data_IF_591224209755
#
_entry.id   IF_591224209755
#
_cell.length_a   1.000
_cell.length_b   1.000
_cell.length_c   1.000
_cell.angle_alpha   90.00
_cell.angle_beta   90.00
_cell.angle_gamma   90.00
#
_symmetry.space_group_name_H-M   'P 1'
#
loop_
_entity.id
_entity.type
_entity.pdbx_description
1 polymer ?
#
# COMPACT_ATOMS: atom_id res chain seq x y z
N UNK A 1 0.98 -5.60 6.05
CA UNK A 1 -0.12 -5.94 6.74
C UNK A 1 -1.67 -5.85 5.67
N UNK A 2 -0.80 -4.74 4.46
CA UNK A 2 -2.12 -4.64 3.66
C UNK A 2 -2.27 -5.70 2.46
N UNK A 3 -1.60 -5.95 2.00
CA UNK A 3 -1.05 -7.58 1.65
C UNK A 3 -2.19 -8.54 2.08
N UNK A 4 -1.87 -8.66 3.02
CA UNK A 4 -2.41 -9.65 4.09
C UNK A 4 -4.34 -9.34 3.78
N UNK A 5 -4.43 -7.96 4.48
CA UNK A 5 -5.71 -7.90 4.04
C UNK A 5 -6.76 -8.19 2.90
N UNK A 6 -5.77 -7.65 2.04
CA UNK A 6 -6.15 -7.92 0.11
C UNK A 6 -6.55 -9.22 -0.14
N UNK A 7 -5.72 -10.36 0.23
CA UNK A 7 -5.30 -11.70 0.43
C UNK A 7 -6.87 -12.19 0.90
N UNK A 8 -7.03 -12.01 2.37
CA UNK A 8 -8.38 -12.52 2.88
C UNK A 8 -9.56 -11.75 2.14
N UNK A 9 -10.00 -10.58 1.80
CA UNK A 9 -10.79 -9.50 1.36
C UNK A 9 -11.92 -10.05 0.59
N UNK A 10 -12.80 -10.37 0.68
CA UNK A 10 -14.09 -10.96 -0.30
C UNK A 10 -15.12 -9.72 -0.56
N UNK A 11 -14.42 -9.23 -2.31
CA UNK A 11 -14.98 -8.37 -2.62
C UNK A 11 -16.62 -8.97 -3.31
N UNK A 12 -17.06 -9.77 -3.10
CA UNK A 12 -18.35 -10.33 -4.14
C UNK A 12 -19.52 -9.65 -3.39
N UNK A 13 -19.37 -9.30 -2.67
CA UNK A 13 -20.88 -8.50 -1.73
C UNK A 13 -20.50 -6.99 -1.42
N UNK A 14 -20.74 -6.18 -1.72
CA UNK A 14 -20.41 -4.84 -1.41
C UNK A 14 -21.32 -4.11 -0.40
N UNK A 15 -22.44 -4.89 -0.47
CA UNK A 15 -23.82 -4.55 0.18
C UNK A 15 -23.95 -5.23 1.34
N UNK A 16 -23.75 -6.21 1.61
CA UNK A 16 -24.25 -7.16 2.91
C UNK A 16 -23.10 -7.13 3.50
N UNK A 17 -22.00 -7.39 3.09
CA UNK A 17 -20.34 -7.54 3.35
C UNK A 17 -19.77 -6.71 2.88
N UNK A 18 -19.94 -5.45 3.43
CA UNK A 18 -18.38 -4.26 2.98
C UNK A 18 -17.46 -4.55 4.11
N UNK A 19 -16.09 -3.77 3.62
CA UNK A 19 -15.06 -3.83 4.25
C UNK A 19 -14.52 -4.02 5.51
N UNK A 20 -15.89 -3.05 6.51
CA UNK A 20 -15.68 -2.77 7.49
C UNK A 20 -16.48 -4.32 8.23
N UNK A 21 -17.36 -4.41 7.84
CA UNK A 21 -17.18 -5.74 8.44
C UNK A 21 -16.71 -7.52 8.33
N UNK A 22 -15.88 -7.16 7.74
CA UNK A 22 -14.71 -8.24 7.51
C UNK A 22 -13.60 -7.86 8.20
N UNK A 23 -13.18 -6.69 9.04
CA UNK A 23 -12.41 -6.60 9.58
C UNK A 23 -10.92 -5.76 9.16
N UNK A 24 -11.02 -5.02 7.62
CA UNK A 24 -9.88 -4.47 7.34
C UNK A 24 -9.70 -3.07 7.78
N UNK A 25 -8.74 -3.14 8.15
CA UNK A 25 -8.11 -1.59 8.43
C UNK A 25 -7.26 -0.61 7.40
N UNK A 26 -6.77 -0.98 6.64
CA UNK A 26 -5.98 -0.54 6.45
C UNK A 26 -6.97 0.29 4.92
N UNK A 27 -7.56 -1.04 4.27
CA UNK A 27 -8.49 -0.55 3.38
C UNK A 27 -9.26 0.62 3.44
N UNK A 28 -9.97 0.39 4.60
CA UNK A 28 -11.13 1.96 5.02
C UNK A 28 -9.97 3.55 4.31
N UNK A 29 -8.64 3.19 4.58
CA UNK A 29 -8.08 4.41 4.54
C UNK A 29 -7.93 4.65 3.07
N UNK A 30 -7.23 3.77 2.48
CA UNK A 30 -7.04 3.67 0.96
C UNK A 30 -8.46 4.22 -0.11
N UNK A 31 -9.61 3.59 1.08
CA UNK A 31 -10.85 4.43 -0.03
C UNK A 31 -11.19 5.33 0.37
N UNK A 32 -11.13 5.99 1.56
CA UNK A 32 -11.08 6.99 1.53
C UNK A 32 -10.38 8.58 0.89
N UNK A 33 -8.80 8.01 0.51
CA UNK A 33 -8.16 9.09 -0.08
C UNK A 33 -8.56 8.40 -1.53
N UNK A 34 -9.57 8.28 -2.32
CA UNK A 34 -10.11 7.47 -3.37
C UNK A 34 -9.17 6.39 -4.18
N UNK A 35 -8.60 5.41 -3.40
CA UNK A 35 -8.18 4.16 -3.74
C UNK A 35 -9.16 2.85 -3.81
N UNK A 36 -10.23 2.50 -4.71
CA UNK A 36 -10.92 1.88 -4.97
C UNK A 36 -10.80 0.78 -5.64
N UNK A 37 -10.26 0.37 -6.40
CA UNK A 37 -9.68 -0.32 -7.79
C UNK A 37 -8.78 -1.59 -7.09
N UNK A 38 -8.44 -2.78 -7.56
CA UNK A 38 -7.60 -3.79 -7.25
C UNK A 38 -6.93 -4.32 -8.42
N UNK A 39 -6.22 -5.16 -8.50
CA UNK A 39 -5.21 -5.60 -9.62
C UNK A 39 -6.30 -6.77 -9.87
N UNK A 40 -6.93 -7.41 -9.47
CA UNK A 40 -7.60 -8.61 -9.06
C UNK A 40 -8.92 -8.00 -10.11
N UNK A 41 -9.41 -6.85 -10.79
CA UNK A 41 -10.15 -7.20 -11.65
C UNK A 41 -11.37 -6.39 -10.98
N UNK A 42 -11.84 -6.03 -9.67
CA UNK A 42 -12.47 -5.77 -8.90
C UNK A 42 -12.54 -3.98 -8.27
N UNK A 43 -13.54 -3.55 -8.12
CA UNK A 43 -13.69 -2.59 -7.11
C UNK A 43 -14.48 -2.66 -5.58
N UNK A 44 -13.81 -1.51 -5.42
CA UNK A 44 -14.81 -1.66 -4.35
C UNK A 44 -16.67 -1.60 -3.55
N UNK A 45 -16.68 -0.82 -4.69
CA UNK A 45 -18.37 -0.68 -5.18
C UNK A 45 -18.82 -1.84 -5.87
N UNK A 46 -18.20 -2.88 -6.23
CA UNK A 46 -18.86 -4.17 -7.14
C UNK A 46 -18.75 -4.13 -8.33
N UNK A 47 -18.02 -3.08 -9.05
CA UNK A 47 -17.59 -3.03 -10.46
C UNK A 47 -16.52 -3.61 -10.71
N UNK A 48 -16.44 -4.33 -12.26
CA UNK A 48 -15.28 -5.08 -12.91
C UNK A 48 -14.52 -3.70 -13.43
N UNK A 49 -13.05 -3.90 -13.02
CA UNK A 49 -12.53 -3.08 -13.35
C UNK A 49 -11.48 -3.58 -14.50
N UNK A 50 -10.88 -3.14 -15.31
CA UNK A 50 -10.02 -4.14 -16.49
C UNK A 50 -8.96 -3.12 -16.96
N UNK A 51 -8.23 -2.29 -16.12
CA UNK A 51 -7.46 -1.61 -16.21
C UNK A 51 -7.07 -0.45 -14.56
N UNK A 52 -6.85 -1.20 -13.86
CA UNK A 52 -6.65 -0.46 -12.44
C UNK A 52 -5.60 0.76 -12.24
N UNK A 53 -4.92 0.48 -13.22
CA UNK A 53 -3.81 1.08 -13.05
C UNK A 53 -2.25 0.66 -11.68
N UNK A 54 -1.56 1.77 -11.60
CA UNK A 54 -1.03 2.25 -10.59
C UNK A 54 -1.37 2.13 -9.07
N UNK A 55 -2.59 2.96 -9.16
CA UNK A 55 -3.29 3.65 -7.75
C UNK A 55 -4.34 2.60 -7.67
N UNK A 56 -3.50 1.57 -7.48
CA UNK A 56 -5.09 0.29 -6.80
C UNK A 56 -4.62 -0.17 -5.34
N UNK A 57 -5.46 -0.90 -4.61
CA UNK A 57 -4.98 -1.35 -3.39
C UNK A 57 -3.74 -1.87 -3.20
N UNK A 58 -3.43 -2.69 -4.37
CA UNK A 58 -1.54 -3.50 -4.47
C UNK A 58 -0.87 -2.78 -4.48
N UNK A 59 -1.03 -1.43 -5.71
CA UNK A 59 -0.23 -0.65 -6.16
C UNK A 59 0.36 0.24 -5.11
N UNK A 60 -0.22 1.10 -4.42
CA UNK A 60 -0.27 1.47 -3.08
C UNK A 60 0.82 0.95 -2.10
N UNK A 61 0.17 -0.51 -1.67
CA UNK A 61 0.78 -1.26 -0.34
C UNK A 61 2.41 -1.74 -1.47
N UNK A 62 2.88 -1.48 -2.72
CA UNK A 62 3.86 -2.38 -3.38
C UNK A 62 4.47 -0.52 -3.12
N UNK A 63 4.26 0.13 -3.41
CA UNK A 63 4.86 1.55 -3.10
C UNK A 63 5.20 2.03 -2.04
N UNK A 64 4.89 1.56 -0.99
CA UNK A 64 5.28 1.72 0.09
C UNK A 64 5.98 0.95 0.67
N UNK A 65 6.19 -0.55 0.35
CA UNK A 65 7.30 -1.39 0.38
C UNK A 65 8.76 -1.19 -0.47
N UNK A 66 8.18 -0.66 -1.53
CA UNK A 66 9.67 -0.28 -2.14
C UNK A 66 10.35 0.97 -1.78
N UNK A 67 9.45 2.14 -1.40
CA UNK A 67 10.25 2.98 -0.62
C UNK A 67 10.65 2.62 0.79
N UNK A 68 9.64 2.18 1.51
CA UNK A 68 10.59 2.02 3.35
C UNK A 68 11.72 0.88 2.58
N UNK A 69 12.04 0.32 1.76
CA UNK A 69 13.62 -0.37 1.34
C UNK A 69 14.42 0.71 0.71
N UNK A 70 13.89 1.44 -0.05
CA UNK A 70 14.71 2.80 -0.38
C UNK A 70 15.32 3.74 0.76
N UNK A 71 14.53 3.98 1.75
CA UNK A 71 14.81 4.55 2.84
C UNK A 71 15.50 3.78 3.55
N UNK A 72 15.50 2.81 4.11
CA UNK A 72 16.19 2.08 4.58
C UNK A 72 17.88 1.84 4.27
N UNK A 73 17.96 1.89 3.00
CA UNK A 73 19.23 2.17 2.22
C UNK A 73 19.90 3.40 2.41
N UNK A 74 19.17 4.24 2.04
CA UNK A 74 19.23 5.60 2.27
C UNK A 74 19.84 6.36 3.57
N UNK A 75 19.08 5.68 4.72
CA UNK A 75 19.26 5.47 6.32
C UNK A 75 20.84 4.79 6.73
N UNK A 76 21.22 3.70 5.83
CA UNK A 76 22.53 3.07 6.10
C UNK A 76 23.59 3.99 5.14
N UNK A 77 23.31 4.51 3.89
CA UNK A 77 24.00 5.30 3.23
C UNK A 77 24.51 6.72 4.08
N UNK A 78 23.09 7.45 4.36
CA UNK A 78 23.27 8.60 5.40
C UNK A 78 24.42 8.41 6.54
N UNK A 79 24.17 7.46 7.13
CA UNK A 79 25.24 6.76 8.60
C UNK A 79 26.37 6.88 8.21
N UNK A 80 26.80 5.59 7.18
CA UNK A 80 28.17 5.71 7.38
C UNK A 80 28.74 6.81 6.44
N UNK A 81 28.42 7.25 5.73
CA UNK A 81 28.92 8.68 4.72
C UNK A 81 28.68 9.48 5.62
N UNK A 82 27.55 10.38 6.14
CA UNK A 82 27.54 11.55 6.75
C UNK A 82 28.82 11.07 8.72
N UNK A 83 28.70 10.16 8.84
CA UNK A 83 29.90 9.79 10.19
C UNK A 83 31.26 10.34 9.66
N UNK A 84 31.54 9.37 8.38
CA UNK A 84 32.91 9.25 7.97
C UNK A 84 33.02 11.30 7.69
N UNK A 85 32.12 11.79 6.99
CA UNK A 85 32.57 13.19 6.41
C UNK A 85 32.81 14.33 7.86
N UNK A 86 31.97 13.57 8.60
CA UNK A 86 32.22 14.51 10.08
C UNK A 86 33.47 14.12 10.62
N UNK A 87 33.97 13.20 10.97
CA UNK A 87 35.12 12.81 11.36
C UNK A 87 36.47 13.57 10.35
N UNK A 88 36.17 13.64 8.75
CA UNK A 88 37.12 13.78 8.06
C UNK A 88 37.36 15.59 7.93
N UNK A 89 36.29 16.12 8.42
CA UNK A 89 35.87 17.31 7.84
C UNK A 89 35.90 18.75 9.67
N UNK A 90 35.98 17.87 10.31
CA UNK A 90 36.17 18.20 11.96
C UNK A 90 37.38 18.96 11.89
#
# INVERSE_FOLDING_TARGET
MALYELAVFDPSDPVLNPMWRQGMFVMPFMTRLGITDSWGGWSITGESVSNPGIWSFEGVALSHIILSGMCFLAAIWHWVYWDVRQVVYR
#
